data_IF_453370746951
#
_entry.id   IF_453370746951
#
_cell.length_a   1.000
_cell.length_b   1.000
_cell.length_c   1.000
_cell.angle_alpha   90.00
_cell.angle_beta   90.00
_cell.angle_gamma   90.00
#
_symmetry.space_group_name_H-M   'P 1'
#
loop_
_entity.id
_entity.type
_entity.pdbx_description
1 polymer ?
#
# COMPACT_ATOMS: atom_id res chain seq x y z
N UNK A 1 14.21 18.83 -9.48
CA UNK A 1 13.35 18.09 -8.82
C UNK A 1 12.13 18.13 -9.80
N UNK A 2 11.91 16.76 -10.61
CA UNK A 2 10.69 16.14 -11.13
C UNK A 2 9.57 15.91 -10.18
N UNK A 3 9.02 16.77 -9.93
CA UNK A 3 8.03 16.12 -9.20
C UNK A 3 7.30 15.65 -10.38
N UNK A 4 7.16 14.26 -10.36
CA UNK A 4 5.92 13.88 -11.80
C UNK A 4 4.68 13.63 -10.74
N UNK A 5 4.57 14.22 -11.12
CA UNK A 5 3.00 14.27 -9.96
C UNK A 5 2.05 13.24 -10.67
N UNK A 6 2.16 12.08 -11.46
CA UNK A 6 1.38 10.89 -11.81
C UNK A 6 2.12 10.01 -11.41
N UNK A 7 3.02 10.48 -10.41
CA UNK A 7 3.15 8.94 -9.15
C UNK A 7 2.67 9.58 -7.62
N UNK A 8 1.71 10.57 -7.78
CA UNK A 8 1.06 10.41 -6.30
C UNK A 8 -0.34 10.01 -6.92
N UNK A 9 -0.64 9.98 -7.84
CA UNK A 9 -1.88 10.22 -8.41
C UNK A 9 -2.33 8.25 -8.53
N UNK A 10 -3.24 7.80 -7.66
CA UNK A 10 -3.91 6.75 -7.85
C UNK A 10 -3.45 6.04 -9.23
N UNK A 11 -3.28 4.63 -9.49
CA UNK A 11 -2.88 4.26 -10.92
C UNK A 11 -4.45 3.37 -10.87
N UNK A 12 -5.00 2.90 -9.86
CA UNK A 12 -6.36 1.99 -9.76
C UNK A 12 -6.86 2.36 -8.66
N UNK A 13 -7.87 1.63 -8.21
CA UNK A 13 -8.27 1.04 -6.92
C UNK A 13 -8.71 -1.05 -6.71
N UNK A 14 -8.35 -1.41 -5.64
CA UNK A 14 -8.38 -2.74 -5.50
C UNK A 14 -9.51 -3.01 -4.13
N UNK A 15 -10.22 -4.23 -3.94
CA UNK A 15 -10.97 -4.38 -2.78
C UNK A 15 -10.23 -5.01 -1.68
N UNK A 16 -10.46 -4.34 -0.62
CA UNK A 16 -9.63 -5.07 0.44
C UNK A 16 -9.26 -6.51 0.73
N UNK A 17 -10.01 -7.69 0.00
CA UNK A 17 -9.10 -8.85 0.09
C UNK A 17 -8.16 -9.09 -0.70
N UNK A 18 -8.22 -8.25 -2.02
CA UNK A 18 -6.82 -7.68 -2.75
C UNK A 18 -5.94 -7.17 -2.07
N UNK A 19 -5.88 -6.04 -1.49
CA UNK A 19 -4.83 -5.31 -0.58
C UNK A 19 -4.60 -6.50 0.53
N UNK A 20 -5.07 -7.26 1.10
CA UNK A 20 -4.43 -8.24 1.93
C UNK A 20 -4.00 -8.99 1.66
N UNK A 21 -4.49 -9.54 0.36
CA UNK A 21 -3.72 -10.54 -0.49
C UNK A 21 -2.05 -10.76 -0.90
N UNK A 22 -2.52 -9.49 -1.46
CA UNK A 22 -1.06 -8.60 -1.80
C UNK A 22 0.11 -8.30 -0.95
N UNK A 23 -0.27 -8.01 -0.15
CA UNK A 23 0.30 -7.30 1.34
C UNK A 23 0.82 -8.36 2.23
N UNK A 24 -0.02 -9.91 1.74
CA UNK A 24 0.84 -10.78 2.76
C UNK A 24 1.90 -12.29 1.64
N UNK A 25 1.61 -11.60 0.37
CA UNK A 25 1.82 -12.42 -0.43
C UNK A 25 3.48 -11.46 -0.82
N UNK A 26 3.45 -9.80 -0.15
CA UNK A 26 4.49 -9.30 -0.10
C UNK A 26 5.39 -9.53 0.90
N UNK A 27 4.63 -9.86 2.39
CA UNK A 27 5.56 -10.61 3.24
C UNK A 27 6.04 -11.77 3.42
N UNK A 28 5.58 -12.64 2.34
CA UNK A 28 5.76 -13.93 2.29
C UNK A 28 7.16 -14.19 1.23
N UNK A 29 7.57 -13.24 0.65
CA UNK A 29 8.48 -12.68 -0.26
C UNK A 29 9.77 -12.49 0.15
N UNK A 30 9.45 -11.29 1.39
CA UNK A 30 10.63 -9.97 1.46
C UNK A 30 10.83 -10.79 2.81
N UNK A 31 12.12 -11.16 3.47
CA UNK A 31 12.30 -11.30 4.66
C UNK A 31 12.56 -9.68 5.19
N UNK A 32 12.05 -9.86 6.79
CA UNK A 32 12.31 -8.50 7.74
C UNK A 32 10.90 -7.50 7.35
N UNK A 33 10.48 -7.50 6.04
CA UNK A 33 9.05 -6.84 5.60
C UNK A 33 7.97 -6.60 6.80
N UNK A 34 7.34 -7.56 7.41
CA UNK A 34 6.65 -7.70 8.34
C UNK A 34 7.12 -7.13 9.64
N UNK A 35 8.28 -7.59 9.96
CA UNK A 35 8.34 -6.63 11.15
C UNK A 35 8.56 -5.07 11.55
N UNK A 36 9.59 -4.85 9.97
CA UNK A 36 9.23 -3.10 9.48
C UNK A 36 7.78 -2.56 9.66
N UNK A 37 6.94 -3.31 8.67
CA UNK A 37 5.57 -2.61 9.07
C UNK A 37 5.24 -2.60 9.91
N UNK A 38 4.91 -3.28 10.91
CA UNK A 38 4.45 -3.64 12.27
C UNK A 38 5.24 -2.64 13.17
N UNK A 39 6.45 -1.83 13.01
CA UNK A 39 7.23 -1.18 13.45
C UNK A 39 6.64 0.42 13.33
N UNK A 40 6.62 0.69 12.47
CA UNK A 40 6.51 1.97 11.56
C UNK A 40 5.02 2.41 11.13
N UNK A 41 4.16 1.84 11.16
CA UNK A 41 2.42 1.26 11.37
C UNK A 41 1.40 1.12 12.21
N UNK A 42 0.40 1.70 12.24
CA UNK A 42 -1.26 1.67 12.71
C UNK A 42 -1.44 0.62 11.98
N UNK A 43 -2.27 -0.68 12.38
CA UNK A 43 -3.12 -1.45 11.16
C UNK A 43 -4.02 -0.41 11.05
N UNK A 44 -4.86 -1.26 9.77
CA UNK A 44 -5.92 -0.34 8.97
C UNK A 44 -7.29 0.01 9.81
N UNK A 45 -7.03 -0.84 10.78
CA UNK A 45 -8.72 -1.28 11.47
C UNK A 45 -9.49 -1.89 10.90
N UNK A 46 -10.58 -2.08 11.22
CA UNK A 46 -12.31 -2.67 10.94
C UNK A 46 -12.20 -1.79 9.77
N UNK A 47 -12.63 -2.28 8.39
CA UNK A 47 -12.89 -2.04 7.09
C UNK A 47 -14.43 -1.93 7.24
N UNK A 48 -15.43 -0.85 7.34
CA UNK A 48 -16.62 -0.38 7.17
C UNK A 48 -16.70 -0.48 5.62
N UNK A 49 -18.17 -1.20 5.39
CA UNK A 49 -18.30 -1.08 4.03
C UNK A 49 -18.49 0.67 3.49
N UNK A 50 -18.14 0.73 2.48
CA UNK A 50 -18.59 2.24 1.85
C UNK A 50 -19.79 2.50 1.54
N UNK A 51 -20.27 3.94 1.32
CA UNK A 51 -21.51 4.47 1.31
C UNK A 51 -22.64 3.72 0.30
N UNK A 52 -23.39 3.54 0.50
CA UNK A 52 -24.48 2.74 -0.15
C UNK A 52 -24.03 1.16 -0.31
N UNK A 53 -23.15 0.34 0.99
CA UNK A 53 -22.80 -1.20 1.27
C UNK A 53 -22.09 -1.02 0.12
N UNK A 54 -21.36 -0.40 -0.53
CA UNK A 54 -20.14 -0.98 -1.61
C UNK A 54 -18.83 -1.52 -0.96
N UNK A 55 -18.02 -2.36 -1.37
CA UNK A 55 -17.40 -3.25 -0.74
C UNK A 55 -15.87 -2.10 -0.52
N UNK A 56 -15.12 -2.14 0.62
CA UNK A 56 -14.11 -1.12 0.69
C UNK A 56 -12.90 -1.22 -0.49
N UNK A 57 -12.49 0.21 -0.87
CA UNK A 57 -11.96 0.26 -2.48
C UNK A 57 -10.80 0.99 -1.47
N UNK A 58 -9.02 0.66 -2.43
CA UNK A 58 -8.44 0.59 -1.69
C UNK A 58 -7.39 1.24 -2.54
N UNK A 59 -6.73 2.34 -3.21
CA UNK A 59 -5.94 3.09 -3.79
C UNK A 59 -4.65 2.24 -4.50
N UNK A 60 -4.30 2.17 -5.77
CA UNK A 60 -3.27 1.41 -5.59
C UNK A 60 -2.22 2.88 -6.60
N UNK A 61 -1.00 2.59 -6.55
CA UNK A 61 0.25 3.58 -7.14
C UNK A 61 1.35 2.18 -8.05
N UNK A 62 1.97 3.21 -8.78
CA UNK A 62 3.10 2.30 -9.24
C UNK A 62 3.88 2.91 -8.36
N UNK A 63 4.88 1.29 -8.47
CA UNK A 63 6.05 1.55 -8.06
C UNK A 63 6.87 2.08 -8.73
N UNK A 64 8.02 3.54 -7.87
CA UNK A 64 8.92 4.21 -9.10
C UNK A 64 9.69 3.26 -9.49
N UNK A 65 10.52 2.05 -8.35
CA UNK A 65 11.28 1.51 -9.05
C UNK A 65 10.95 0.46 -9.92
N UNK A 66 12.56 0.03 -10.47
CA UNK A 66 12.42 -1.10 -11.21
C UNK A 66 12.16 -0.73 -12.27
N UNK A 67 11.70 -0.23 -13.30
CA UNK A 67 11.13 0.03 -14.80
C UNK A 67 9.46 -0.37 -14.02
N UNK A 68 9.37 0.59 -12.77
CA UNK A 68 7.81 0.85 -13.09
C UNK A 68 6.51 -0.33 -13.19
N UNK A 69 6.92 -1.70 -12.45
CA UNK A 69 6.82 -3.09 -13.12
C UNK A 69 6.10 -3.33 -11.83
N UNK A 70 6.72 -2.91 -10.65
CA UNK A 70 5.55 -3.48 -9.13
C UNK A 70 4.18 -2.28 -9.05
N UNK A 71 3.10 -2.85 -7.76
CA UNK A 71 2.41 -1.95 -7.59
C UNK A 71 2.67 -1.92 -5.68
N UNK A 72 1.98 -0.40 -5.75
CA UNK A 72 1.68 0.15 -3.56
C UNK A 72 0.62 -0.56 -3.25
N UNK A 73 0.71 -1.23 -2.49
CA UNK A 73 -0.53 -1.68 -1.99
C UNK A 73 -0.32 -0.97 -0.35
N UNK A 74 -1.77 -0.74 0.29
CA UNK A 74 -1.82 0.11 1.71
C UNK A 74 -1.69 -1.11 2.39
N UNK A 75 -0.72 -0.57 3.61
CA UNK A 75 -0.30 -1.89 4.48
C UNK A 75 -1.22 -1.14 5.83
N UNK A 76 -0.82 -0.26 5.99
CA UNK A 76 -1.15 0.49 7.03
C UNK A 76 -1.41 2.11 7.65
N UNK A 77 -1.96 2.87 8.38
CA UNK A 77 -1.10 4.35 8.37
C UNK A 77 -0.01 4.51 9.05
N UNK A 78 1.00 5.22 8.43
CA UNK A 78 2.07 6.32 9.48
C UNK A 78 2.37 6.12 10.32
N UNK A 79 3.11 5.81 11.57
CA UNK A 79 3.35 6.13 13.18
C UNK A 79 3.32 7.75 13.28
N UNK A 80 4.66 8.03 11.80
CA UNK A 80 5.40 9.30 12.03
C UNK A 80 4.56 10.81 11.26
N UNK A 81 3.49 10.57 10.56
CA UNK A 81 3.07 10.76 9.55
C UNK A 81 1.53 10.99 8.95
N UNK A 82 0.84 11.74 9.18
CA UNK A 82 -0.22 11.42 8.43
C UNK A 82 -1.07 11.38 7.15
N UNK A 83 -0.35 9.47 6.99
CA UNK A 83 -0.07 9.26 5.42
C UNK A 83 -0.17 7.38 5.39
N UNK A 84 -0.68 7.42 4.17
CA UNK A 84 -0.82 6.11 4.13
C UNK A 84 0.65 5.49 3.90
N UNK A 85 0.78 4.16 4.55
CA UNK A 85 2.04 3.51 4.34
C UNK A 85 1.76 2.19 3.81
N UNK A 86 2.21 2.18 2.21
CA UNK A 86 2.24 1.35 1.63
C UNK A 86 3.25 0.59 0.96
N UNK A 87 3.30 -1.10 0.52
CA UNK A 87 4.38 -1.70 0.21
C UNK A 87 4.07 -1.96 -1.40
N UNK A 88 5.34 -2.36 -1.75
CA UNK A 88 5.87 -2.52 -3.27
C UNK A 88 5.49 -4.29 -3.30
N UNK A 89 4.43 -4.99 -4.35
CA UNK A 89 4.43 -6.45 -4.72
C UNK A 89 5.76 -7.00 -4.97
N UNK A 90 6.69 -6.37 -5.95
CA UNK A 90 7.23 -7.01 -6.68
C UNK A 90 8.69 -6.57 -6.16
N UNK A 91 9.26 -5.57 -5.44
CA UNK A 91 10.47 -5.15 -4.83
C UNK A 91 10.51 -4.69 -3.64
N UNK A 92 9.55 -4.98 -2.74
CA UNK A 92 9.56 -4.92 -1.33
C UNK A 92 9.54 -3.83 -0.49
N UNK A 93 10.07 -2.34 -1.42
CA UNK A 93 9.96 -1.38 -0.92
C UNK A 93 8.93 -0.74 -0.33
N UNK A 94 9.43 0.09 0.62
CA UNK A 94 8.10 0.58 1.47
C UNK A 94 7.96 2.41 0.86
N UNK A 95 6.68 3.25 1.09
CA UNK A 95 6.55 4.10 0.70
C UNK A 95 4.95 5.05 0.97
N UNK A 96 5.27 6.56 1.12
CA UNK A 96 3.92 7.25 1.95
C UNK A 96 3.01 7.62 0.61
N UNK A 97 1.79 7.75 0.81
CA UNK A 97 0.93 8.50 -0.27
C UNK A 97 -0.35 9.46 0.83
#
# INVERSE_FOLDING_TARGET
>A
MSSNVSQSYPYTSETEAQRAAAVEGAFGRFEGLRDKVLSETTPLGPVAPEDHGASPRWWIWVCPKDDFSGRLHVAGYALERKALYTVCDTCGSTFLR
#
